data_IF_815718761220
#
_entry.id   IF_815718761220
#
_cell.length_a   1.000
_cell.length_b   1.000
_cell.length_c   1.000
_cell.angle_alpha   90.00
_cell.angle_beta   90.00
_cell.angle_gamma   90.00
#
_symmetry.space_group_name_H-M   'P 1'
#
loop_
_entity.id
_entity.type
_entity.pdbx_description
1 polymer ?
#
# COMPACT_ATOMS: atom_id res chain seq x y z
N UNK A 1 -55.69 23.05 22.31
CA UNK A 1 -55.33 22.11 21.68
C UNK A 1 -53.90 22.13 21.79
N UNK A 2 -53.45 20.67 22.67
CA UNK A 2 -52.40 20.43 22.57
C UNK A 2 -51.33 20.33 21.23
N UNK A 3 -49.82 21.06 21.30
CA UNK A 3 -49.11 20.79 20.26
C UNK A 3 -48.71 19.51 20.32
N UNK A 4 -48.24 18.39 19.14
CA UNK A 4 -47.42 17.43 18.87
C UNK A 4 -45.81 17.63 19.00
N UNK A 5 -45.62 16.56 20.42
CA UNK A 5 -43.81 16.53 20.09
C UNK A 5 -43.64 16.06 18.78
N UNK A 6 -43.05 16.53 18.10
CA UNK A 6 -42.26 15.95 17.01
C UNK A 6 -40.97 14.69 17.28
N UNK A 7 -41.52 13.78 16.82
CA UNK A 7 -40.75 12.47 16.66
C UNK A 7 -38.95 12.80 16.45
N UNK A 8 -38.08 13.18 17.02
CA UNK A 8 -36.94 13.17 16.46
C UNK A 8 -36.30 11.32 16.56
N UNK A 9 -36.44 10.53 15.92
CA UNK A 9 -35.55 9.45 15.30
C UNK A 9 -34.29 9.80 15.31
N UNK A 10 -33.68 9.69 16.12
CA UNK A 10 -32.25 9.56 15.67
C UNK A 10 -31.80 8.36 15.27
N UNK A 11 -31.81 8.24 14.09
CA UNK A 11 -30.50 6.81 13.54
C UNK A 11 -29.48 7.13 14.16
N UNK A 12 -29.52 6.51 15.04
CA UNK A 12 -28.13 6.19 15.16
C UNK A 12 -27.54 5.15 14.76
N UNK A 13 -26.95 5.68 13.22
CA UNK A 13 -26.02 4.84 12.98
C UNK A 13 -24.95 5.26 13.77
N UNK A 14 -25.04 3.38 14.13
CA UNK A 14 -23.81 3.14 14.46
C UNK A 14 -22.79 2.78 13.70
N UNK A 15 -21.80 3.90 13.09
CA UNK A 15 -20.40 3.71 12.60
C UNK A 15 -19.87 2.19 12.57
N UNK A 16 -19.59 0.98 11.98
CA UNK A 16 -19.16 -0.05 12.64
C UNK A 16 -18.01 0.05 12.50
N UNK A 17 -16.71 0.13 12.91
CA UNK A 17 -15.57 0.41 12.64
C UNK A 17 -15.44 -0.86 12.68
N UNK A 18 -14.62 -0.19 11.16
CA UNK A 18 -13.44 -2.36 10.61
C UNK A 18 -11.94 -1.87 11.48
N UNK A 19 -12.39 -3.29 12.57
CA UNK A 19 -10.81 -3.47 12.73
C UNK A 19 -10.10 -4.50 11.65
N UNK A 20 -9.26 -3.30 11.20
CA UNK A 20 -8.17 -3.68 9.59
C UNK A 20 -7.26 -4.78 10.11
N UNK A 21 -6.84 -4.78 11.17
CA UNK A 21 -6.00 -6.09 12.10
C UNK A 21 -6.40 -7.53 11.48
N UNK A 22 -7.69 -7.80 12.61
CA UNK A 22 -8.43 -8.63 12.32
C UNK A 22 -9.07 -8.65 11.02
N UNK A 23 -9.40 -7.90 10.33
CA UNK A 23 -9.84 -8.16 8.92
C UNK A 23 -8.59 -9.01 8.17
N UNK A 24 -7.11 -7.99 7.90
CA UNK A 24 -6.34 -8.81 7.54
C UNK A 24 -5.88 -9.94 7.75
N UNK A 25 -5.49 -10.48 9.37
CA UNK A 25 -5.25 -11.44 9.47
C UNK A 25 -6.13 -12.65 8.90
N UNK A 26 -7.41 -12.04 9.11
CA UNK A 26 -8.26 -13.58 9.00
C UNK A 26 -8.38 -13.82 7.00
N UNK A 27 -8.24 -12.55 6.01
CA UNK A 27 -7.80 -12.97 4.47
C UNK A 27 -6.54 -13.57 4.08
N UNK A 28 -5.51 -13.54 4.76
CA UNK A 28 -4.03 -13.87 4.77
C UNK A 28 -4.28 -15.49 5.50
N UNK A 29 -4.93 -15.61 6.53
CA UNK A 29 -4.94 -16.96 7.08
C UNK A 29 -6.14 -18.15 5.83
N UNK A 30 -7.24 -17.58 5.64
CA UNK A 30 -9.00 -18.00 4.84
C UNK A 30 -8.25 -18.68 3.06
N UNK A 31 -7.28 -17.71 2.62
CA UNK A 31 -6.93 -17.71 1.48
C UNK A 31 -5.59 -18.42 1.03
N UNK A 32 -5.60 -19.11 0.28
CA UNK A 32 -3.50 -19.31 -0.58
C UNK A 32 -3.60 -17.90 -1.24
N UNK A 33 -2.36 -17.74 -0.85
CA UNK A 33 -1.61 -16.56 -1.85
C UNK A 33 -2.18 -16.39 -2.78
N UNK A 34 -1.88 -17.24 -3.26
CA UNK A 34 -2.21 -17.22 -5.49
C UNK A 34 -3.01 -16.85 -5.47
N UNK A 35 -4.62 -16.92 -4.98
CA UNK A 35 -5.84 -16.68 -5.34
C UNK A 35 -5.95 -15.39 -4.78
N UNK A 36 -5.22 -14.88 -3.83
CA UNK A 36 -5.56 -13.34 -3.57
C UNK A 36 -5.98 -12.66 -5.11
N UNK A 37 -7.04 -11.57 -4.85
CA UNK A 37 -6.82 -10.94 -6.14
C UNK A 37 -5.90 -10.09 -6.47
N UNK A 38 -5.27 -9.67 -5.93
CA UNK A 38 -4.07 -9.32 -5.84
C UNK A 38 -2.35 -9.30 -6.32
N UNK A 39 -2.26 -10.84 -5.99
CA UNK A 39 -1.42 -11.99 -6.25
C UNK A 39 -0.98 -11.28 -7.43
N UNK A 40 0.32 -11.48 -7.78
CA UNK A 40 1.32 -11.12 -9.05
C UNK A 40 2.20 -12.36 -8.88
N UNK A 41 2.41 -12.60 -9.95
CA UNK A 41 3.59 -14.25 -10.05
C UNK A 41 4.31 -13.15 -10.73
N UNK A 42 4.49 -12.26 -11.06
CA UNK A 42 5.87 -11.86 -11.81
C UNK A 42 5.33 -10.16 -11.42
N UNK A 43 5.72 -9.47 -10.63
CA UNK A 43 5.68 -7.66 -10.34
C UNK A 43 6.44 -7.18 -11.52
N UNK A 44 5.89 -7.43 -12.76
CA UNK A 44 6.97 -6.53 -14.21
C UNK A 44 7.14 -4.84 -13.65
N UNK A 45 5.73 -4.52 -13.67
CA UNK A 45 5.66 -3.33 -13.57
C UNK A 45 6.26 -2.53 -12.55
N UNK A 46 6.67 -2.96 -11.46
CA UNK A 46 6.65 -2.27 -10.07
C UNK A 46 8.43 -2.75 -10.39
N UNK A 47 8.82 -3.53 -10.46
CA UNK A 47 10.80 -4.15 -11.06
C UNK A 47 11.33 -2.86 -12.18
N UNK A 48 10.01 -2.53 -13.23
CA UNK A 48 10.25 -1.75 -14.32
C UNK A 48 10.26 -0.39 -13.75
N UNK A 49 9.91 0.21 -12.67
CA UNK A 49 10.23 1.41 -12.38
C UNK A 49 11.37 1.70 -11.08
N UNK A 50 11.70 0.34 -10.49
CA UNK A 50 12.18 0.31 -9.48
C UNK A 50 14.02 0.25 -10.21
N UNK A 51 13.96 -0.22 -11.10
CA UNK A 51 14.93 -0.11 -12.35
C UNK A 51 15.65 1.00 -12.53
N UNK A 52 14.63 2.09 -13.25
CA UNK A 52 14.52 3.56 -13.21
C UNK A 52 14.88 4.20 -12.46
N UNK A 53 14.81 3.84 -11.15
CA UNK A 53 15.77 4.43 -10.19
C UNK A 53 17.07 4.70 -9.86
N UNK A 54 17.73 3.36 -10.22
CA UNK A 54 18.83 3.02 -10.50
C UNK A 54 19.35 2.87 -9.31
N UNK A 55 18.92 2.44 -8.59
CA UNK A 55 19.45 2.55 -6.59
C UNK A 55 20.20 1.34 -6.31
N UNK A 56 21.31 2.02 -5.92
CA UNK A 56 22.15 0.89 -4.97
C UNK A 56 21.78 -0.57 -4.21
N UNK A 57 22.40 -1.51 -4.43
CA UNK A 57 21.68 -2.76 -3.80
C UNK A 57 21.71 -2.69 -2.56
N UNK A 58 22.01 -1.87 -1.42
CA UNK A 58 21.96 -1.31 -0.38
C UNK A 58 20.96 -0.18 0.02
N UNK A 59 20.00 0.05 -1.40
CA UNK A 59 19.00 1.26 -0.78
C UNK A 59 18.55 0.37 0.34
N UNK A 60 17.81 1.34 1.04
CA UNK A 60 16.60 0.94 2.11
C UNK A 60 15.29 1.37 0.99
N UNK A 61 14.40 0.39 1.13
CA UNK A 61 13.82 -0.20 0.41
C UNK A 61 11.99 -0.46 0.90
N UNK A 62 11.62 0.52 1.17
CA UNK A 62 10.37 0.07 1.88
C UNK A 62 8.73 0.04 1.39
N UNK A 63 8.30 -1.05 1.53
CA UNK A 63 7.18 -1.51 0.87
C UNK A 63 5.92 -2.07 2.08
N UNK A 64 5.08 -1.08 1.78
CA UNK A 64 4.05 -0.73 2.56
C UNK A 64 2.66 -2.25 2.36
N UNK A 65 2.17 -2.77 3.49
CA UNK A 65 1.18 -3.82 2.92
C UNK A 65 2.12 -4.67 2.68
N UNK A 66 3.10 -5.14 2.34
CA UNK A 66 3.88 -6.04 2.28
C UNK A 66 3.16 -7.26 1.66
N UNK A 67 2.36 -7.94 2.75
CA UNK A 67 1.41 -9.09 2.66
C UNK A 67 2.24 -10.36 2.30
N UNK A 68 1.84 -10.86 1.62
CA UNK A 68 2.33 -11.88 0.76
C UNK A 68 2.97 -11.40 -0.71
N UNK A 69 3.49 -10.25 -1.14
CA UNK A 69 3.93 -10.49 -2.06
C UNK A 69 5.40 -10.54 -2.74
N UNK A 70 5.30 -11.13 -3.70
CA UNK A 70 6.42 -11.45 -4.92
C UNK A 70 7.47 -10.75 -5.26
N UNK A 71 6.87 -9.49 -4.99
CA UNK A 71 8.28 -8.19 -5.20
C UNK A 71 9.19 -8.28 -4.45
N UNK A 72 9.11 -8.86 -3.11
CA UNK A 72 9.96 -9.24 -1.98
C UNK A 72 11.10 -9.86 -2.59
N UNK A 73 10.69 -11.12 -3.39
CA UNK A 73 11.24 -12.11 -3.95
C UNK A 73 11.88 -11.85 -4.73
N UNK A 74 11.42 -10.99 -5.76
CA UNK A 74 12.82 -10.61 -7.10
C UNK A 74 13.57 -9.33 -6.33
N UNK A 75 13.18 -8.95 -5.48
CA UNK A 75 14.22 -7.74 -4.77
C UNK A 75 15.50 -8.53 -4.40
N UNK A 76 15.32 -9.56 -3.80
CA UNK A 76 16.11 -10.45 -3.25
C UNK A 76 17.34 -11.29 -4.25
N UNK A 77 16.11 -11.72 -5.14
CA UNK A 77 16.69 -12.09 -6.14
C UNK A 77 18.00 -11.56 -7.28
N UNK A 78 17.28 -10.04 -7.38
CA UNK A 78 18.34 -8.58 -8.14
C UNK A 78 19.31 -8.09 -7.16
N UNK A 79 19.60 -9.15 -5.47
CA UNK A 79 20.95 -8.82 -4.71
C UNK A 79 20.70 -7.39 -3.62
N UNK A 80 18.91 -7.25 -3.81
CA UNK A 80 19.03 -5.85 -3.16
C UNK A 80 19.05 -6.21 -1.34
N UNK A 81 19.55 -5.49 -0.14
CA UNK A 81 20.29 -6.07 1.06
C UNK A 81 19.54 -5.82 2.16
N UNK A 82 18.47 -4.21 1.37
CA UNK A 82 17.82 -3.80 2.99
C UNK A 82 16.55 -3.29 2.60
N UNK A 83 15.75 -4.52 2.65
CA UNK A 83 13.77 -4.05 2.40
C UNK A 83 13.58 -4.13 3.83
N UNK A 84 12.61 -3.09 4.00
CA UNK A 84 11.59 -3.16 5.50
C UNK A 84 10.38 -3.51 4.62
N UNK A 85 9.54 -4.44 4.91
CA UNK A 85 8.42 -5.06 4.76
C UNK A 85 7.37 -5.04 5.94
N UNK A 86 6.74 -3.83 5.68
CA UNK A 86 5.36 -3.26 6.71
C UNK A 86 4.10 -4.39 6.31
N UNK A 87 3.29 -4.80 7.18
CA UNK A 87 2.11 -5.00 7.33
C UNK A 87 1.14 -4.70 8.46
N UNK A 88 0.13 -4.44 8.58
CA UNK A 88 -1.10 -4.45 9.74
C UNK A 88 -1.27 -5.72 10.43
N UNK A 89 -0.99 -6.99 9.00
CA UNK A 89 -0.91 -8.44 9.41
C UNK A 89 -0.01 -9.20 9.88
N UNK A 90 -0.15 -9.53 11.00
CA UNK A 90 1.15 -10.40 11.23
C UNK A 90 0.74 -11.86 10.63
N UNK A 91 -0.30 -12.58 10.06
CA UNK A 91 -0.31 -13.65 9.17
C UNK A 91 0.31 -13.31 7.94
N UNK A 92 -0.20 -12.13 7.03
CA UNK A 92 0.81 -11.69 6.24
C UNK A 92 1.98 -11.99 5.98
N UNK A 93 2.63 -11.44 7.24
CA UNK A 93 4.52 -11.14 6.79
C UNK A 93 4.97 -12.79 7.40
N UNK A 94 4.28 -13.42 8.24
CA UNK A 94 4.59 -14.84 9.06
C UNK A 94 5.06 -15.71 7.45
N UNK A 95 3.29 -15.79 6.76
CA UNK A 95 3.57 -16.04 5.70
C UNK A 95 4.97 -15.84 4.41
N UNK A 96 4.81 -13.90 3.99
CA UNK A 96 6.31 -13.40 3.62
C UNK A 96 7.55 -14.25 4.10
N UNK A 97 7.51 -14.50 5.29
CA UNK A 97 8.65 -14.45 6.24
C UNK A 97 9.02 -16.13 5.44
N UNK A 98 8.34 -17.28 5.59
CA UNK A 98 8.22 -18.66 5.63
C UNK A 98 8.66 -18.78 4.23
N UNK A 99 7.80 -17.97 3.13
CA UNK A 99 8.16 -18.14 1.87
C UNK A 99 9.86 -17.85 1.57
N UNK A 100 10.44 -16.84 1.93
CA UNK A 100 11.45 -16.31 1.72
C UNK A 100 12.92 -16.78 2.64
N UNK A 101 13.18 -17.32 3.67
CA UNK A 101 13.62 -18.54 4.29
C UNK A 101 14.02 -17.51 5.49
N UNK A 102 13.33 -16.40 6.36
CA UNK A 102 13.50 -15.66 7.09
C UNK A 102 15.14 -15.10 6.65
N UNK A 103 14.92 -14.55 5.56
CA UNK A 103 16.24 -13.46 4.76
C UNK A 103 16.76 -12.29 5.46
N UNK A 104 17.62 -12.66 6.33
CA UNK A 104 18.64 -11.49 6.66
C UNK A 104 18.46 -9.87 5.90
N UNK A 105 18.09 -9.62 4.82
CA UNK A 105 17.98 -8.27 4.22
C UNK A 105 16.94 -7.87 4.30
N UNK A 106 15.98 -8.83 5.16
CA UNK A 106 14.76 -8.05 5.55
C UNK A 106 14.23 -7.75 6.86
N UNK A 107 13.73 -6.30 6.97
CA UNK A 107 13.09 -6.01 8.45
C UNK A 107 11.78 -6.16 8.53
N UNK A 108 11.25 -6.79 9.06
CA UNK A 108 9.56 -7.26 9.05
C UNK A 108 9.02 -6.63 10.09
N UNK A 109 8.25 -4.99 10.10
CA UNK A 109 7.79 -4.09 10.76
C UNK A 109 6.18 -4.50 10.93
N UNK A 110 5.35 -4.59 11.94
CA UNK A 110 3.71 -4.79 11.59
C UNK A 110 4.06 -3.56 12.62
N UNK A 111 3.07 -2.90 11.99
CA UNK A 111 2.02 -1.66 12.54
C UNK A 111 1.16 -1.02 11.26
N UNK A 112 0.83 0.05 11.61
CA UNK A 112 -0.56 0.99 10.66
C UNK A 112 -0.16 1.92 10.66
N UNK A 113 0.16 2.14 9.34
CA UNK A 113 0.34 3.37 8.04
C UNK A 113 -0.01 4.54 8.79
N UNK A 114 -1.32 4.40 9.55
CA UNK A 114 -2.81 5.89 9.78
C UNK A 114 -2.21 5.87 11.11
N UNK A 115 -1.53 5.39 11.92
CA UNK A 115 -1.07 5.50 13.19
C UNK A 115 0.27 4.75 13.66
N UNK A 116 1.22 4.79 13.17
CA UNK A 116 2.50 4.81 13.51
C UNK A 116 2.91 4.45 14.70
N UNK A 117 3.70 3.70 14.97
CA UNK A 117 4.37 3.42 16.24
C UNK A 117 6.12 2.98 16.37
N UNK A 118 6.33 1.79 15.61
CA UNK A 118 7.11 1.61 15.13
C UNK A 118 8.02 2.41 14.00
N UNK A 119 7.55 2.64 12.80
CA UNK A 119 7.34 3.22 11.93
C UNK A 119 7.93 4.98 11.99
N UNK A 120 7.72 5.02 12.98
CA UNK A 120 8.32 6.56 13.53
C UNK A 120 9.07 6.68 14.05
N UNK A 121 10.07 5.59 14.33
CA UNK A 121 11.55 5.33 14.31
C UNK A 121 12.05 5.13 13.18
N UNK A 122 11.75 4.66 12.02
CA UNK A 122 12.81 4.09 10.82
C UNK A 122 13.59 5.41 10.64
N UNK A 123 14.52 5.15 9.76
CA UNK A 123 15.20 6.10 9.30
C UNK A 123 15.23 6.48 8.15
N UNK A 124 15.60 7.51 7.38
CA UNK A 124 15.25 7.52 6.19
C UNK A 124 15.49 6.69 4.57
N UNK A 125 14.57 6.48 3.90
CA UNK A 125 14.07 5.20 2.95
C UNK A 125 14.80 6.06 1.52
N UNK A 126 15.34 5.00 0.68
CA UNK A 126 15.69 5.52 -0.44
C UNK A 126 14.21 5.26 -1.59
N UNK A 127 13.60 4.26 -1.28
CA UNK A 127 12.51 3.96 -1.79
C UNK A 127 11.06 3.36 -1.27
N UNK A 128 9.66 4.19 -1.19
CA UNK A 128 8.72 4.20 -0.97
C UNK A 128 8.15 3.22 -2.36
N UNK A 129 7.62 2.20 -1.81
CA UNK A 129 6.53 1.25 -2.84
C UNK A 129 5.34 0.71 -2.30
N UNK A 130 4.41 1.39 -2.51
CA UNK A 130 2.86 1.00 -2.24
C UNK A 130 2.55 0.73 -3.62
N UNK A 131 1.99 -1.11 -3.79
CA UNK A 131 0.80 -1.21 -4.80
C UNK A 131 -0.03 -1.54 -3.71
N UNK A 132 -1.24 -1.02 -3.67
CA UNK A 132 -2.62 -1.56 -3.33
C UNK A 132 -3.23 -1.15 -2.26
N UNK A 133 -2.55 -0.56 -1.13
CA UNK A 133 -2.45 0.30 -0.07
C UNK A 133 -2.93 1.33 0.31
N UNK A 134 -3.08 2.46 -0.04
CA UNK A 134 -3.05 3.64 -0.33
C UNK A 134 -4.54 4.29 -0.64
N UNK A 135 -5.23 2.95 -1.20
CA UNK A 135 -6.48 2.76 -2.31
C UNK A 135 -7.74 2.33 -0.87
N UNK A 136 -7.04 1.69 0.24
CA UNK A 136 -8.01 1.46 1.40
C UNK A 136 -8.04 2.72 2.79
N UNK A 137 -7.39 3.78 2.51
CA UNK A 137 -8.10 5.20 3.26
C UNK A 137 -9.06 5.47 2.70
N UNK A 138 -10.02 5.73 3.13
CA UNK A 138 -11.31 6.33 2.30
C UNK A 138 -11.31 7.70 2.85
N UNK A 139 -11.17 7.68 4.48
CA UNK A 139 -11.11 9.21 5.24
C UNK A 139 -10.12 9.82 4.71
N UNK A 140 -10.14 11.47 5.49
CA UNK A 140 -9.03 12.37 4.75
C UNK A 140 -7.95 12.56 5.96
N UNK A 141 -8.47 12.03 6.97
CA UNK A 141 -7.07 11.91 8.27
C UNK A 141 -6.76 10.25 7.96
N UNK A 142 -6.73 9.69 7.53
CA UNK A 142 -6.30 8.62 7.72
C UNK A 142 -5.29 8.85 6.11
N UNK A 143 -5.84 9.27 4.99
CA UNK A 143 -4.77 9.31 3.61
C UNK A 143 -3.66 10.48 4.75
N UNK A 144 -4.14 11.54 4.86
CA UNK A 144 -3.02 12.69 5.40
C UNK A 144 -2.09 11.93 6.13
N UNK A 145 -2.21 10.97 7.41
CA UNK A 145 -1.11 10.33 7.59
C UNK A 145 -0.31 9.45 7.49
N UNK A 146 -1.00 8.89 6.29
CA UNK A 146 -0.09 7.93 5.06
C UNK A 146 0.94 8.85 4.27
N UNK A 147 0.75 9.80 3.67
CA UNK A 147 1.46 10.79 3.22
C UNK A 147 1.96 11.69 4.32
N UNK A 148 1.95 12.26 5.16
CA UNK A 148 3.17 12.70 6.66
C UNK A 148 3.85 11.65 6.78
N UNK A 149 3.57 10.52 6.99
CA UNK A 149 4.55 9.34 7.20
C UNK A 149 5.64 8.84 5.65
N UNK A 150 4.97 9.06 4.56
CA UNK A 150 5.69 9.03 3.32
C UNK A 150 6.57 10.08 3.43
N UNK A 151 5.87 11.19 3.53
CA UNK A 151 7.57 12.56 3.25
C UNK A 151 8.30 12.56 4.68
N UNK A 152 7.95 12.10 5.86
CA UNK A 152 8.82 11.94 6.73
C UNK A 152 9.92 10.84 6.73
N UNK A 153 9.35 9.84 5.84
CA UNK A 153 10.30 8.69 5.60
C UNK A 153 11.34 8.80 4.72
N UNK A 154 10.80 9.32 3.47
CA UNK A 154 11.58 9.39 2.00
C UNK A 154 12.30 10.55 1.96
N UNK A 155 13.84 10.12 2.02
CA UNK A 155 14.74 11.36 1.68
C UNK A 155 15.35 11.79 0.54
N UNK A 156 15.48 13.03 0.88
CA UNK A 156 15.86 13.91 -0.24
C UNK A 156 16.28 13.03 -1.23
N UNK A 157 15.92 13.41 -2.66
CA UNK A 157 16.47 12.77 -3.75
C UNK A 157 15.94 11.25 -3.74
N UNK A 158 15.01 10.38 -2.85
CA UNK A 158 14.25 9.13 -2.83
C UNK A 158 13.60 9.36 -3.58
N UNK A 159 13.29 7.97 -3.96
CA UNK A 159 11.74 7.88 -4.93
C UNK A 159 10.63 7.23 -4.13
N UNK A 160 9.60 7.55 -4.98
CA UNK A 160 8.30 7.26 -4.16
C UNK A 160 7.67 6.45 -5.52
N UNK A 161 7.45 5.32 -5.98
CA UNK A 161 5.84 4.38 -6.06
C UNK A 161 4.74 3.83 -5.92
N UNK A 162 4.08 4.53 -6.53
CA UNK A 162 2.14 4.43 -6.25
C UNK A 162 1.52 3.87 -6.97
N UNK A 163 1.58 2.16 -7.28
CA UNK A 163 0.53 1.41 -7.80
C UNK A 163 -1.28 1.33 -7.18
N UNK A 164 -1.82 2.31 -7.95
CA UNK A 164 -3.33 2.66 -7.21
C UNK A 164 -4.22 2.32 -8.23
N UNK A 165 -5.98 1.48 -7.86
CA UNK A 165 -6.60 1.67 -8.65
C UNK A 165 -6.96 2.62 -9.62
N UNK A 166 -7.16 2.68 -10.72
CA UNK A 166 -7.91 3.71 -11.47
C UNK A 166 -9.17 3.96 -11.28
N UNK A 167 -9.53 4.96 -12.03
CA UNK A 167 -10.62 5.94 -11.56
C UNK A 167 -12.26 5.38 -11.65
N UNK A 168 -11.44 4.72 -13.00
CA UNK A 168 -12.81 3.32 -13.34
C UNK A 168 -12.55 2.25 -12.97
N UNK A 169 -11.85 1.99 -12.33
CA UNK A 169 -11.45 0.30 -11.15
C UNK A 169 -12.47 0.10 -10.57
N UNK A 170 -12.33 -1.22 -9.50
CA UNK A 170 -12.77 -1.50 -8.71
C UNK A 170 -13.27 -0.27 -7.30
N UNK A 171 -14.45 -0.52 -6.77
CA UNK A 171 -14.64 0.43 -5.98
C UNK A 171 -14.51 -0.18 -4.39
N UNK A 172 -14.73 -1.47 -4.59
CA UNK A 172 -14.41 -2.29 -3.80
C UNK A 172 -13.18 -3.35 -4.25
N UNK A 173 -12.52 -3.62 -2.68
CA UNK A 173 -11.25 -4.76 -2.76
C UNK A 173 -11.67 -5.57 -1.40
N UNK A 174 -11.57 -6.56 -1.14
CA UNK A 174 -11.84 -7.77 -0.30
C UNK A 174 -12.90 -7.50 0.71
N UNK A 175 -13.75 -7.25 0.10
CA UNK A 175 -15.08 -6.39 0.77
C UNK A 175 -15.31 -4.94 1.30
N UNK A 176 -13.67 -4.57 1.28
CA UNK A 176 -13.53 -3.07 1.86
C UNK A 176 -14.12 -2.38 0.56
N UNK A 177 -14.52 -1.01 1.04
CA UNK A 177 -14.66 0.18 0.14
C UNK A 177 -12.84 0.69 -0.31
N UNK A 178 -12.59 1.64 -1.18
CA UNK A 178 -11.61 1.86 -1.56
C UNK A 178 -11.47 2.86 -2.56
N UNK A 179 -10.75 4.28 -2.46
CA UNK A 179 -10.47 5.29 -3.31
C UNK A 179 -9.90 4.82 -4.11
N UNK A 180 -10.45 5.87 -5.73
CA UNK A 180 -9.74 5.52 -7.05
C UNK A 180 -8.55 6.26 -7.16
N UNK A 181 -7.69 6.30 -8.03
CA UNK A 181 -6.53 7.38 -7.85
C UNK A 181 -6.36 7.58 -9.71
N UNK A 182 -5.75 9.36 -10.00
CA UNK A 182 -5.05 9.16 -11.23
C UNK A 182 -3.86 9.42 -10.93
N UNK A 183 -2.52 9.68 -11.43
CA UNK A 183 -1.39 10.43 -11.74
C UNK A 183 -1.52 11.57 -11.15
N UNK A 184 -2.88 12.71 -11.44
CA UNK A 184 -3.04 14.00 -10.84
C UNK A 184 -3.20 14.26 -9.87
N UNK A 185 -4.12 13.16 -9.02
CA UNK A 185 -4.55 13.39 -7.58
C UNK A 185 -3.53 12.73 -6.75
N UNK A 186 -2.50 11.97 -7.04
CA UNK A 186 -1.38 11.70 -6.15
C UNK A 186 -0.33 12.88 -6.31
N UNK A 187 0.08 13.28 -7.68
CA UNK A 187 1.30 14.60 -7.06
C UNK A 187 0.47 15.23 -6.59
N UNK A 188 -0.98 15.66 -6.96
CA UNK A 188 -1.47 16.59 -5.25
C UNK A 188 -1.13 16.46 -3.71
N UNK A 189 -1.72 15.40 -3.51
CA UNK A 189 -1.06 14.70 -2.85
C UNK A 189 0.08 14.22 -2.17
N UNK A 190 0.82 14.15 -2.72
CA UNK A 190 2.29 14.63 -2.61
C UNK A 190 3.11 15.85 -2.52
N UNK A 191 2.31 16.27 -3.48
CA UNK A 191 2.41 18.41 -3.14
C UNK A 191 3.96 18.25 -4.38
N UNK A 192 4.31 19.79 -3.64
CA UNK A 192 5.39 20.35 -4.51
C UNK A 192 6.75 19.90 -4.72
N UNK A 193 6.78 18.96 -2.96
CA UNK A 193 8.16 18.85 -2.98
C UNK A 193 8.60 17.63 -3.77
N UNK A 194 7.37 16.85 -4.51
CA UNK A 194 7.92 15.90 -5.17
C UNK A 194 7.86 15.85 -6.76
N UNK A 195 8.26 15.07 -7.54
CA UNK A 195 8.34 15.43 -8.61
C UNK A 195 7.64 14.07 -9.96
N UNK A 196 6.75 14.13 -10.32
CA UNK A 196 6.01 12.63 -11.10
C UNK A 196 7.29 13.05 -12.26
N UNK A 197 8.10 11.24 -11.98
CA UNK A 197 9.15 10.98 -13.44
C UNK A 197 8.11 10.18 -14.68
N UNK A 198 7.51 9.61 -13.85
CA UNK A 198 6.65 8.76 -15.27
C UNK A 198 4.95 8.47 -14.42
N UNK A 199 4.24 7.63 -15.31
CA UNK A 199 2.85 7.37 -14.65
C UNK A 199 2.43 6.79 -16.46
N UNK A 200 2.02 5.63 -16.31
CA UNK A 200 0.94 4.63 -16.68
C UNK A 200 0.24 4.23 -16.13
N UNK A 201 -0.74 3.76 -17.41
CA UNK A 201 -2.15 2.78 -16.88
C UNK A 201 -1.73 1.27 -17.30
N UNK A 202 -2.16 0.20 -16.46
CA UNK A 202 -1.71 -1.14 -16.80
C UNK A 202 -3.02 -1.98 -16.30
N UNK A 203 -3.47 -2.86 -17.02
CA UNK A 203 -4.87 -3.64 -16.82
C UNK A 203 -4.44 -4.79 -16.53
N UNK A 204 -4.22 -4.75 -14.87
CA UNK A 204 -3.72 -6.23 -14.53
C UNK A 204 -5.17 -6.93 -13.94
N UNK A 205 -4.49 -8.65 -14.78
CA UNK A 205 -5.48 -9.43 -14.82
C UNK A 205 -5.04 -10.58 -13.07
N UNK A 206 -6.22 -10.38 -12.35
CA UNK A 206 -6.16 -11.13 -11.51
C UNK A 206 -6.52 -12.88 -11.46
N UNK A 207 -5.84 -13.38 -10.49
CA UNK A 207 -6.17 -15.09 -10.56
C UNK A 207 -7.03 -15.45 -11.00
N UNK A 208 -8.65 -14.64 -10.68
CA UNK A 208 -9.91 -15.29 -11.00
C UNK A 208 -9.98 -14.82 -12.61
N UNK A 209 -8.99 -14.41 -12.90
CA UNK A 209 -9.38 -14.08 -14.78
C UNK A 209 -9.99 -12.71 -14.74
N UNK A 210 -10.66 -12.02 -13.96
CA UNK A 210 -10.88 -10.98 -14.05
C UNK A 210 -9.67 -9.61 -14.36
N UNK A 211 -10.45 -8.57 -14.62
CA UNK A 211 -9.64 -7.32 -14.85
C UNK A 211 -9.78 -6.42 -14.10
N UNK A 212 -8.54 -5.63 -13.78
CA UNK A 212 -8.29 -4.53 -12.88
C UNK A 212 -7.41 -3.17 -13.17
N UNK A 213 -7.92 -2.18 -13.22
CA UNK A 213 -7.36 -1.10 -13.99
C UNK A 213 -6.39 -0.09 -13.00
N UNK A 214 -5.34 0.12 -12.99
CA UNK A 214 -4.54 0.19 -12.28
C UNK A 214 -3.79 1.57 -13.05
N UNK A 215 -3.32 2.68 -12.04
CA UNK A 215 -2.56 4.03 -12.38
C UNK A 215 -1.08 3.43 -11.67
N UNK A 216 0.20 3.26 -12.22
CA UNK A 216 1.76 3.16 -11.60
C UNK A 216 1.76 4.91 -12.02
N UNK A 217 2.55 5.01 -10.84
CA UNK A 217 3.57 6.26 -11.12
C UNK A 217 4.96 6.56 -9.96
N UNK A 218 6.17 7.03 -10.65
CA UNK A 218 6.97 7.14 -10.42
C UNK A 218 7.38 8.74 -9.86
N UNK A 219 7.92 8.76 -8.62
CA UNK A 219 7.95 10.09 -8.37
C UNK A 219 9.53 10.62 -7.31
N UNK A 220 10.03 11.61 -7.51
CA UNK A 220 11.10 11.94 -7.42
C UNK A 220 11.40 13.17 -6.29
N UNK A 221 11.14 13.07 -5.01
CA UNK A 221 11.68 13.92 -4.03
C UNK A 221 12.99 14.93 -4.35
N UNK A 222 12.20 16.00 -4.35
CA UNK A 222 13.20 17.43 -5.07
C UNK A 222 13.90 17.82 -3.99
#
# INVERSE_FOLDING_TARGET
>A
MPSNPDDESCCNHTEILIDYTQHWNQVYTDAETEKLGWYENNPNESITLIEACNLAKNAEIFIPGAGATTLVDELLNKNYTNLIANDISESALSSLRSRVQDSTSIEYVIDDLTNPVNLDSLKEIDLWIDRAVLHFFIKEEAKNAYFNLLRKLVKFKGFVILAQFYLEGAKKCSGLDVCNYNAKMLQERLGIDFKLLNSFDYSYTMPSGGIRPYVYTLFQRK
#
